data_IF_779156430081
#
_entry.id   IF_779156430081
#
_cell.length_a   1.000
_cell.length_b   1.000
_cell.length_c   1.000
_cell.angle_alpha   90.00
_cell.angle_beta   90.00
_cell.angle_gamma   90.00
#
_symmetry.space_group_name_H-M   'P 1'
#
loop_
_entity.id
_entity.type
_entity.pdbx_description
1 polymer ?
#
# COMPACT_ATOMS: atom_id res chain seq x y z
N UNK A 1 4.96 -9.84 9.77
CA UNK A 1 5.16 -9.45 8.63
C UNK A 1 5.52 -7.90 9.19
N UNK A 2 6.19 -7.86 7.90
CA UNK A 2 7.08 -6.47 7.59
C UNK A 2 7.03 -5.95 6.22
N UNK A 3 6.58 -4.73 6.58
CA UNK A 3 6.28 -3.84 5.31
C UNK A 3 8.13 -3.67 4.58
N UNK A 4 8.16 -4.15 3.55
CA UNK A 4 9.08 -4.13 2.59
C UNK A 4 9.46 -2.19 2.35
N UNK A 5 11.08 -1.72 2.13
CA UNK A 5 11.26 -0.63 1.30
C UNK A 5 9.82 -0.11 0.42
N UNK A 6 10.18 -1.79 -0.74
CA UNK A 6 9.17 -1.28 -2.32
C UNK A 6 7.89 -0.92 -1.81
N UNK A 7 7.23 -2.03 -0.68
CA UNK A 7 5.78 -1.37 -0.14
C UNK A 7 5.72 -0.67 0.15
N UNK A 8 6.02 0.41 1.43
CA UNK A 8 6.85 1.76 1.42
C UNK A 8 6.88 2.53 0.56
N UNK A 9 6.86 2.47 -0.08
CA UNK A 9 8.01 3.55 -1.38
C UNK A 9 6.31 3.15 -2.47
N UNK A 10 5.77 2.21 -2.74
CA UNK A 10 4.61 2.15 -3.60
C UNK A 10 3.22 2.92 -2.62
N UNK A 11 3.35 2.91 -1.36
CA UNK A 11 2.02 3.66 -0.74
C UNK A 11 2.09 5.15 -0.47
N UNK A 12 3.65 5.49 -0.49
CA UNK A 12 3.49 6.85 -0.60
C UNK A 12 3.65 7.50 -1.68
N UNK A 13 4.09 6.23 -2.97
CA UNK A 13 3.96 6.88 -4.51
C UNK A 13 2.32 7.39 -4.47
N UNK A 14 1.22 6.28 -4.40
CA UNK A 14 -0.04 6.28 -4.57
C UNK A 14 -0.45 7.55 -3.82
N UNK A 15 0.35 7.44 -2.30
CA UNK A 15 -0.25 8.52 -1.69
C UNK A 15 -0.30 10.37 -2.36
N UNK A 16 0.69 10.55 -3.23
CA UNK A 16 0.75 11.46 -3.90
C UNK A 16 -0.22 11.65 -5.23
N UNK A 17 -0.29 10.38 -5.87
CA UNK A 17 -1.05 10.20 -6.96
C UNK A 17 -2.65 10.02 -6.53
N UNK A 18 -3.06 9.78 -5.44
CA UNK A 18 -4.57 10.05 -5.27
C UNK A 18 -5.05 11.19 -4.63
N UNK A 19 -3.90 11.81 -4.08
CA UNK A 19 -4.03 13.57 -3.54
C UNK A 19 -3.91 14.39 -5.09
N UNK A 20 -3.06 14.76 -6.29
CA UNK A 20 -3.12 15.05 -7.32
C UNK A 20 -4.83 14.37 -7.80
N UNK A 21 -5.22 13.56 -8.01
CA UNK A 21 -6.24 12.98 -7.96
C UNK A 21 -7.41 13.81 -8.08
N UNK A 22 -7.60 13.84 -6.81
CA UNK A 22 -8.78 14.45 -5.81
C UNK A 22 -8.74 15.83 -6.36
N UNK A 23 -7.50 16.40 -6.80
CA UNK A 23 -7.84 17.98 -6.71
C UNK A 23 -8.23 18.20 -7.78
N UNK A 24 -7.50 17.50 -9.08
CA UNK A 24 -8.06 17.87 -10.79
C UNK A 24 -7.79 16.58 -11.81
N UNK A 25 -7.47 15.48 -11.08
CA UNK A 25 -7.03 14.41 -11.68
C UNK A 25 -6.17 14.55 -12.97
N UNK A 26 -5.16 15.16 -12.20
CA UNK A 26 -4.05 15.41 -12.90
C UNK A 26 -2.90 14.64 -13.00
N UNK A 27 -2.00 14.69 -13.98
CA UNK A 27 -0.59 13.37 -14.23
C UNK A 27 0.67 14.29 -14.05
N UNK A 28 1.34 13.22 -12.31
CA UNK A 28 2.11 13.56 -12.01
C UNK A 28 3.18 13.12 -12.43
N UNK A 29 4.06 13.99 -13.19
CA UNK A 29 5.70 13.36 -13.37
C UNK A 29 6.19 12.53 -12.37
N UNK A 30 6.70 11.31 -12.94
CA UNK A 30 7.76 10.57 -11.83
C UNK A 30 8.67 11.55 -11.00
N UNK A 31 9.44 12.34 -11.62
CA UNK A 31 10.49 13.49 -11.47
C UNK A 31 9.77 13.91 -9.72
N UNK A 32 8.69 14.40 -9.90
CA UNK A 32 7.93 14.93 -8.90
C UNK A 32 7.39 13.99 -7.82
N UNK A 33 7.43 13.22 -8.07
CA UNK A 33 6.73 12.05 -7.39
C UNK A 33 8.09 11.74 -6.49
N UNK A 34 9.17 11.69 -7.22
CA UNK A 34 11.05 11.28 -6.43
C UNK A 34 11.18 12.44 -5.31
N UNK A 35 10.75 13.88 -5.95
CA UNK A 35 11.57 15.21 -5.50
C UNK A 35 10.35 15.07 -4.06
N UNK A 36 8.86 14.75 -3.84
CA UNK A 36 8.12 15.30 -2.99
C UNK A 36 7.93 14.08 -1.93
N UNK A 37 8.62 11.96 -1.93
CA UNK A 37 8.90 11.75 -1.04
C UNK A 37 10.48 11.52 -0.97
N UNK A 38 11.30 12.11 -1.72
CA UNK A 38 12.37 11.79 -1.21
C UNK A 38 12.54 10.25 -2.04
N UNK A 39 12.24 9.73 -2.78
CA UNK A 39 12.26 8.23 -3.32
C UNK A 39 13.18 8.24 -4.50
N UNK A 40 14.11 7.49 -4.75
CA UNK A 40 15.22 7.37 -5.88
C UNK A 40 14.15 6.73 -6.94
N UNK A 41 14.51 7.38 -8.29
CA UNK A 41 13.45 7.77 -9.50
C UNK A 41 13.32 6.45 -10.04
N UNK A 42 14.50 5.15 -10.14
CA UNK A 42 14.65 3.66 -10.42
C UNK A 42 13.93 3.34 -9.66
N UNK A 43 13.47 3.10 -8.44
CA UNK A 43 12.85 2.39 -7.86
C UNK A 43 11.21 2.74 -8.01
N UNK A 44 11.01 3.64 -8.23
CA UNK A 44 9.48 4.45 -9.08
C UNK A 44 8.82 3.95 -10.04
N UNK A 45 10.21 3.82 -11.04
CA UNK A 45 10.04 3.13 -12.31
C UNK A 45 9.60 1.77 -12.04
N UNK A 46 10.01 0.98 -11.50
CA UNK A 46 9.97 -0.33 -11.27
C UNK A 46 8.59 -0.51 -10.60
N UNK A 47 8.35 0.56 -9.44
CA UNK A 47 6.79 0.50 -8.93
C UNK A 47 5.71 0.59 -9.54
N UNK A 48 5.68 2.13 -9.88
CA UNK A 48 4.76 2.23 -10.52
C UNK A 48 4.42 1.84 -12.16
N UNK A 49 5.81 0.63 -12.91
CA UNK A 49 5.13 -0.18 -14.08
C UNK A 49 4.53 -1.23 -13.44
N UNK A 50 4.62 -2.01 -11.85
CA UNK A 50 3.70 -3.17 -11.10
C UNK A 50 2.17 -2.66 -10.63
N UNK A 51 2.67 -1.40 -10.52
CA UNK A 51 1.28 -0.65 -10.46
C UNK A 51 0.20 -0.85 -11.14
N UNK A 52 0.88 -0.41 -12.40
CA UNK A 52 0.01 -0.15 -14.02
C UNK A 52 -0.47 -1.65 -14.65
N UNK A 53 0.43 -2.56 -14.06
CA UNK A 53 0.01 -3.98 -14.16
C UNK A 53 -0.60 -4.41 -13.97
N UNK A 54 -1.42 -3.83 -12.23
CA UNK A 54 -2.43 -4.17 -11.44
C UNK A 54 -3.41 -3.59 -11.72
N UNK A 55 -3.53 -2.65 -13.03
CA UNK A 55 -4.61 -1.35 -13.39
C UNK A 55 -5.11 -0.31 -12.29
N UNK A 56 -3.78 -0.46 -11.29
CA UNK A 56 -4.33 0.75 -10.07
C UNK A 56 -3.97 1.95 -10.67
N UNK A 57 -2.51 2.14 -11.85
CA UNK A 57 -1.93 3.30 -11.85
C UNK A 57 -2.30 3.17 -13.41
N UNK A 58 -2.12 4.60 -14.01
CA UNK A 58 -1.92 4.41 -15.52
C UNK A 58 -0.68 5.16 -15.88
N UNK A 59 -0.38 5.58 -17.49
CA UNK A 59 1.03 6.48 -17.77
C UNK A 59 0.34 7.16 -18.88
N UNK A 60 0.58 9.09 -19.02
CA UNK A 60 0.26 8.96 -20.55
C UNK A 60 2.06 9.46 -21.13
N UNK A 61 2.30 8.84 -22.08
CA UNK A 61 3.42 9.72 -22.79
C UNK A 61 3.20 11.12 -23.01
N UNK A 62 4.21 11.33 -23.56
CA UNK A 62 4.64 12.68 -24.03
C UNK A 62 5.09 14.21 -23.45
N UNK A 63 5.33 15.56 -23.64
CA UNK A 63 5.80 16.49 -22.35
C UNK A 63 4.79 16.73 -21.53
N UNK A 64 3.57 16.26 -21.36
CA UNK A 64 3.11 16.53 -20.20
C UNK A 64 2.28 14.75 -20.14
N UNK A 65 3.11 14.44 -19.98
CA UNK A 65 3.06 12.84 -19.08
C UNK A 65 3.39 12.98 -18.57
N UNK A 66 3.18 11.33 -17.66
CA UNK A 66 3.44 11.29 -16.27
C UNK A 66 2.53 10.35 -15.80
N UNK A 67 2.36 9.83 -14.67
CA UNK A 67 0.99 8.45 -13.84
C UNK A 67 0.35 9.30 -13.56
N UNK A 68 -1.03 8.59 -13.00
CA UNK A 68 -2.41 8.99 -12.53
C UNK A 68 -3.10 7.61 -12.10
N UNK A 69 -3.68 7.91 -11.40
CA UNK A 69 -4.00 6.71 -10.83
C UNK A 69 -5.77 6.29 -11.82
N UNK A 70 -5.75 4.92 -12.12
CA UNK A 70 -6.52 4.39 -12.96
C UNK A 70 -7.95 4.74 -12.72
N UNK A 71 -8.77 4.08 -11.21
CA UNK A 71 -9.29 4.21 -10.32
C UNK A 71 -9.18 5.00 -9.31
N UNK A 72 -10.79 5.41 -9.32
CA UNK A 72 -10.80 6.41 -8.02
C UNK A 72 -10.13 5.84 -6.84
N UNK A 73 -9.76 6.76 -5.84
CA UNK A 73 -9.06 6.51 -4.42
C UNK A 73 -10.21 5.54 -3.91
N UNK A 74 -11.21 6.01 -3.77
CA UNK A 74 -12.02 5.18 -2.87
C UNK A 74 -12.37 3.78 -3.02
N UNK A 75 -11.76 3.47 -3.95
CA UNK A 75 -12.05 2.17 -4.86
C UNK A 75 -10.46 1.18 -4.92
N UNK A 76 -9.42 1.91 -4.09
CA UNK A 76 -8.05 1.53 -4.35
C UNK A 76 -8.36 0.79 -2.81
N UNK A 77 -7.92 -0.24 -2.00
CA UNK A 77 -7.63 -0.67 -0.67
C UNK A 77 -6.26 -0.73 -0.58
N UNK A 78 -5.38 -0.29 0.89
CA UNK A 78 -4.37 -0.75 1.26
C UNK A 78 -4.32 -2.32 1.18
N UNK A 79 -5.30 -3.33 1.31
CA UNK A 79 -5.57 -4.47 0.97
C UNK A 79 -4.92 -5.13 -0.40
N UNK A 80 -5.22 -4.28 -1.58
CA UNK A 80 -4.97 -4.32 -2.88
C UNK A 80 -3.62 -4.19 -3.08
N UNK A 81 -3.18 -3.09 -2.64
CA UNK A 81 -1.42 -2.40 -2.69
C UNK A 81 -0.68 -3.53 -2.22
N UNK A 82 -0.82 -3.86 -1.14
CA UNK A 82 0.35 -4.58 -0.04
C UNK A 82 0.25 -5.98 -0.72
N UNK A 83 -1.46 -6.89 -1.74
CA UNK A 83 -1.20 -7.89 -1.82
C UNK A 83 -0.60 -8.16 -3.46
N UNK A 84 -0.89 -6.63 -4.18
CA UNK A 84 0.11 -6.60 -5.22
C UNK A 84 1.46 -7.07 -4.86
N UNK A 85 2.23 -5.74 -4.04
CA UNK A 85 3.40 -5.52 -4.36
C UNK A 85 4.17 -6.51 -3.06
N UNK A 86 3.64 -7.09 -2.09
CA UNK A 86 4.08 -7.79 -1.15
C UNK A 86 3.53 -9.35 -0.94
N UNK A 87 2.66 -9.61 -1.95
CA UNK A 87 1.94 -10.45 -1.52
C UNK A 87 0.81 -10.96 -0.33
N UNK A 88 0.68 -12.24 0.37
CA UNK A 88 -0.12 -12.49 1.18
C UNK A 88 0.07 -11.42 2.33
N UNK A 89 -0.99 -11.09 2.77
CA UNK A 89 -1.55 -10.49 3.93
C UNK A 89 -1.56 -11.90 4.83
N UNK A 90 -0.81 -12.09 5.50
CA UNK A 90 -0.59 -13.63 5.94
C UNK A 90 0.86 -13.51 7.15
N UNK A 91 0.93 -13.90 8.51
CA UNK A 91 1.87 -13.58 9.31
C UNK A 91 2.37 -15.12 9.22
N UNK A 92 2.24 -16.11 8.93
CA UNK A 92 2.41 -17.29 8.09
C UNK A 92 1.89 -17.88 7.27
N UNK A 93 2.42 -18.93 6.28
CA UNK A 93 2.19 -19.61 5.22
C UNK A 93 0.26 -20.07 5.93
N UNK A 94 0.47 -20.87 6.46
CA UNK A 94 -0.47 -22.01 6.83
C UNK A 94 -1.95 -21.04 6.74
N UNK A 95 -1.86 -20.07 7.25
CA UNK A 95 -3.27 -19.03 7.20
C UNK A 95 -3.30 -18.27 6.30
N UNK A 96 -2.71 -18.64 5.27
CA UNK A 96 -3.19 -17.59 4.06
C UNK A 96 -3.95 -18.51 3.11
N UNK A 97 -4.92 -17.50 2.62
CA UNK A 97 -6.05 -17.65 2.10
C UNK A 97 -6.02 -17.94 1.09
N UNK A 98 -5.09 -17.15 -0.22
CA UNK A 98 -5.52 -17.18 -1.61
C UNK A 98 -3.05 -18.05 -2.20
N UNK A 99 -2.43 -18.38 -0.78
CA UNK A 99 -1.12 -19.12 -1.10
C UNK A 99 -0.87 -19.62 0.17
N UNK A 100 -1.74 -20.43 0.59
CA UNK A 100 -1.70 -21.59 1.31
C UNK A 100 -0.82 -22.06 1.15
N UNK A 101 0.36 -22.57 2.37
CA UNK A 101 1.31 -24.10 2.41
C UNK A 101 1.14 -24.38 3.53
N UNK A 102 1.31 -25.80 3.44
CA UNK A 102 1.55 -26.43 4.95
C UNK A 102 2.35 -26.24 5.45
N UNK A 103 2.24 -26.23 6.89
CA UNK A 103 3.19 -25.99 7.71
C UNK A 103 4.05 -27.66 8.39
N UNK A 104 5.28 -27.37 9.06
CA UNK A 104 5.76 -28.28 9.00
C UNK A 104 5.32 -28.83 10.51
N UNK A 105 4.30 -28.48 10.97
CA UNK A 105 3.65 -28.99 12.50
C UNK A 105 3.35 -30.10 12.12
N UNK A 106 3.12 -31.24 13.28
CA UNK A 106 2.95 -32.61 13.50
C UNK A 106 1.36 -32.39 13.35
N UNK A 107 0.60 -31.63 13.42
CA UNK A 107 -0.91 -31.71 13.79
C UNK A 107 -1.42 -29.94 13.10
N UNK A 108 -1.69 -30.08 12.29
CA UNK A 108 -1.98 -28.24 11.54
C UNK A 108 -3.27 -28.31 12.40
N UNK A 109 -4.17 -28.99 12.58
CA UNK A 109 -5.55 -29.01 12.75
C UNK A 109 -5.69 -28.26 14.60
N UNK A 110 -4.82 -28.80 15.28
CA UNK A 110 -4.63 -28.84 16.76
C UNK A 110 -3.63 -27.98 17.37
N UNK A 111 -3.30 -26.88 15.89
CA UNK A 111 -1.79 -26.11 16.04
C UNK A 111 -2.26 -24.79 16.96
N UNK A 112 -2.18 -24.33 18.28
CA UNK A 112 -2.39 -22.85 19.17
C UNK A 112 -1.72 -22.07 18.45
N UNK A 113 -0.78 -22.36 17.75
CA UNK A 113 -0.02 -20.95 16.94
C UNK A 113 -0.78 -20.63 16.04
N UNK A 114 -1.44 -21.59 15.02
CA UNK A 114 -1.99 -21.28 13.73
C UNK A 114 -3.20 -20.73 14.25
N UNK A 115 -4.17 -21.02 15.15
CA UNK A 115 -4.93 -20.26 15.57
C UNK A 115 -4.81 -18.86 15.66
N UNK A 116 -3.70 -18.60 16.61
CA UNK A 116 -3.75 -17.50 17.02
C UNK A 116 -2.92 -16.18 15.54
N UNK A 117 -2.50 -16.66 14.84
CA UNK A 117 -2.04 -16.30 13.78
C UNK A 117 -2.89 -16.10 12.50
N UNK A 118 -4.03 -17.11 12.80
CA UNK A 118 -5.28 -16.63 11.85
C UNK A 118 -5.83 -15.93 12.51
N UNK A 119 -6.15 -15.52 13.44
CA UNK A 119 -6.80 -13.91 14.33
C UNK A 119 -6.08 -13.08 13.75
N UNK A 120 -4.32 -13.15 13.92
CA UNK A 120 -3.75 -11.67 13.73
C UNK A 120 -4.01 -11.97 12.33
N UNK A 121 -4.29 -12.73 11.45
CA UNK A 121 -4.13 -12.53 9.91
C UNK A 121 -5.66 -11.98 9.26
N UNK A 122 -6.71 -12.26 10.27
CA UNK A 122 -7.97 -11.45 10.01
C UNK A 122 -7.93 -10.41 10.50
N UNK A 123 -7.65 -9.95 11.80
CA UNK A 123 -7.40 -8.20 12.08
C UNK A 123 -6.52 -7.55 11.23
N UNK A 124 -5.41 -7.82 10.84
CA UNK A 124 -4.77 -7.26 9.76
C UNK A 124 -5.53 -6.91 8.13
N UNK A 125 -6.11 -8.09 7.74
CA UNK A 125 -6.89 -8.14 6.55
C UNK A 125 -8.28 -7.16 6.83
N UNK A 126 -8.85 -6.72 7.63
CA UNK A 126 -9.96 -6.44 8.02
C UNK A 126 -9.67 -4.61 8.19
N UNK A 127 -8.18 -4.58 8.18
CA UNK A 127 -7.98 -3.17 8.36
C UNK A 127 -7.37 -2.78 7.06
N UNK A 128 -7.08 -3.80 6.55
CA UNK A 128 -6.37 -2.85 5.11
C UNK A 128 -7.48 -3.18 3.71
N UNK A 129 -8.48 -4.15 4.05
CA UNK A 129 -9.56 -3.82 3.09
C UNK A 129 -10.42 -2.46 3.42
N UNK A 130 -10.61 -2.25 4.63
CA UNK A 130 -11.39 -1.09 4.68
C UNK A 130 -10.56 0.44 4.65
N UNK A 131 -9.42 0.35 4.59
CA UNK A 131 -8.29 1.47 4.26
C UNK A 131 -8.61 1.77 3.14
N UNK A 132 -8.60 3.12 2.71
CA UNK A 132 -9.19 3.32 0.69
C UNK A 132 -7.82 4.24 0.87
N UNK A 133 -7.23 4.47 -0.45
CA UNK A 133 -6.01 5.70 -0.92
C UNK A 133 -7.35 6.73 -0.16
N UNK A 134 -8.38 7.05 -0.61
CA UNK A 134 -8.75 8.57 -0.01
C UNK A 134 -9.16 8.42 1.24
N UNK A 135 -9.00 7.50 2.11
CA UNK A 135 -8.91 7.69 3.84
C UNK A 135 -7.56 7.98 3.78
N UNK A 136 -6.72 7.75 3.24
CA UNK A 136 -4.98 7.84 3.73
C UNK A 136 -5.21 9.22 3.05
N UNK A 137 -5.77 9.90 2.27
CA UNK A 137 -5.28 10.62 1.70
C UNK A 137 -6.30 11.72 3.02
N UNK A 138 -6.95 11.47 3.32
CA UNK A 138 -7.84 12.19 4.67
C UNK A 138 -7.07 12.44 5.86
N UNK A 139 -6.36 10.73 6.22
CA UNK A 139 -5.62 10.71 7.47
C UNK A 139 -4.46 12.08 7.62
N UNK A 140 -3.70 11.64 6.09
CA UNK A 140 -2.54 12.74 5.88
C UNK A 140 -2.93 14.48 6.20
N UNK A 141 -4.19 14.92 5.76
CA UNK A 141 -4.60 16.43 5.79
C UNK A 141 -4.98 16.37 7.22
N UNK A 142 -5.47 15.48 8.25
CA UNK A 142 -5.59 15.75 9.63
C UNK A 142 -4.39 15.48 10.32
N UNK A 143 -3.49 14.83 10.14
CA UNK A 143 -2.21 15.06 10.50
C UNK A 143 -1.01 16.46 10.35
N UNK A 144 -1.34 16.93 8.92
CA UNK A 144 -0.95 18.11 8.49
C UNK A 144 -1.62 19.08 9.35
N UNK A 145 -2.56 19.17 9.56
CA UNK A 145 -3.06 20.47 10.03
C UNK A 145 -3.31 20.43 12.19
N UNK A 146 -2.85 19.04 12.40
CA UNK A 146 -2.05 18.59 14.12
C UNK A 146 -1.08 19.39 14.34
N UNK A 147 -1.22 20.43 15.37
CA UNK A 147 0.06 20.99 15.68
C UNK A 147 1.11 19.88 16.52
N UNK A 148 2.25 19.48 15.74
CA UNK A 148 3.29 18.60 16.40
C UNK A 148 3.28 18.49 18.12
N UNK A 149 3.09 17.46 18.52
CA UNK A 149 3.06 17.33 20.25
C UNK A 149 4.62 16.88 19.81
N UNK A 150 5.15 17.27 21.00
CA UNK A 150 6.57 16.46 21.59
C UNK A 150 6.33 15.18 22.08
N UNK A 151 5.24 14.89 22.30
CA UNK A 151 4.78 13.08 22.55
C UNK A 151 4.61 12.05 21.35
N UNK A 152 4.80 12.25 20.03
CA UNK A 152 4.41 11.97 19.31
C UNK A 152 5.95 11.28 18.45
N UNK A 153 6.81 11.19 19.45
CA UNK A 153 8.13 11.10 18.97
C UNK A 153 8.68 9.81 20.32
N UNK A 154 8.04 9.04 21.17
CA UNK A 154 8.49 8.51 22.01
C UNK A 154 8.49 7.05 21.33
N UNK A 155 9.21 6.47 20.80
CA UNK A 155 9.80 5.31 20.57
C UNK A 155 9.42 4.19 21.22
#
# INVERSE_FOLDING_TARGET
MKLSVRGEYALRALLVLARDYQEDDSVVRIQEVSERQNIPKRFLEQILNDLKSAGIVESKRGVAGGYRLRRPPERVTLADIIRHIEGPLAPVSCVSEKFYEKCSCPDESRCAIRSVMKETRDAIVAIMDRVTLAELCDRARRLEQEPLSASDFVI
#
